data_IF_032119878759
#
_entry.id   IF_032119878759
#
_cell.length_a   1.000
_cell.length_b   1.000
_cell.length_c   1.000
_cell.angle_alpha   90.00
_cell.angle_beta   90.00
_cell.angle_gamma   90.00
#
_symmetry.space_group_name_H-M   'P 1'
#
loop_
_entity.id
_entity.type
_entity.pdbx_description
1 polymer ?
#
# COMPACT_ATOMS: atom_id res chain seq x y z
N UNK A 1 0.69 14.75 -32.50
CA UNK A 1 -0.60 15.37 -31.54
C UNK A 1 -1.26 14.85 -30.24
N UNK A 2 -0.62 15.69 -28.93
CA UNK A 2 -0.76 14.65 -27.85
C UNK A 2 -2.01 14.60 -27.53
N UNK A 3 -2.92 13.32 -27.64
CA UNK A 3 -4.65 13.60 -26.67
C UNK A 3 -4.62 13.86 -25.18
N UNK A 4 -5.34 14.38 -25.05
CA UNK A 4 -6.15 14.58 -23.53
C UNK A 4 -5.06 13.26 -22.79
N UNK A 5 -5.25 13.65 -21.17
CA UNK A 5 -4.82 11.99 -20.92
C UNK A 5 -5.81 11.12 -20.25
N UNK A 6 -7.52 11.24 -20.43
CA UNK A 6 -8.47 11.22 -20.16
C UNK A 6 -8.86 10.37 -21.64
N UNK A 7 -8.31 10.99 -22.49
CA UNK A 7 -8.65 10.50 -23.98
C UNK A 7 -7.87 9.43 -24.20
N UNK A 8 -6.58 9.31 -23.80
CA UNK A 8 -5.73 8.33 -23.97
C UNK A 8 -5.95 7.19 -23.23
N UNK A 9 -6.40 7.47 -21.62
CA UNK A 9 -6.40 6.87 -20.66
C UNK A 9 -8.13 5.79 -21.33
N UNK A 10 -8.96 6.19 -21.68
CA UNK A 10 -10.19 5.63 -22.29
C UNK A 10 -9.48 4.66 -23.26
N UNK A 11 -8.74 5.35 -24.02
CA UNK A 11 -8.38 4.35 -25.19
C UNK A 11 -7.42 3.28 -24.81
N UNK A 12 -6.81 3.24 -24.22
CA UNK A 12 -5.99 2.14 -23.20
C UNK A 12 -6.83 1.39 -22.36
N UNK A 13 -8.21 2.01 -21.57
CA UNK A 13 -8.65 1.01 -21.19
C UNK A 13 -9.83 0.33 -22.00
N UNK A 14 -10.56 0.45 -23.15
CA UNK A 14 -10.96 -0.18 -24.74
C UNK A 14 -9.53 -1.09 -24.66
N UNK A 15 -8.57 -0.98 -25.01
CA UNK A 15 -7.43 -1.81 -25.78
C UNK A 15 -7.60 -3.24 -24.57
N UNK A 16 -7.23 -2.70 -23.32
CA UNK A 16 -6.77 -3.83 -22.14
C UNK A 16 -8.05 -4.70 -22.41
N UNK A 17 -9.90 -3.52 -22.28
CA UNK A 17 -10.91 -4.76 -21.75
C UNK A 17 -10.93 -5.56 -23.65
N UNK A 18 -10.04 -5.07 -24.08
CA UNK A 18 -10.38 -6.35 -26.18
C UNK A 18 -9.34 -7.17 -26.12
N UNK A 19 -7.93 -6.76 -26.21
CA UNK A 19 -7.10 -7.64 -26.14
C UNK A 19 -6.87 -8.45 -24.73
N UNK A 20 -7.07 -7.97 -23.63
CA UNK A 20 -6.53 -8.30 -22.40
C UNK A 20 -7.68 -9.04 -21.54
N UNK A 21 -9.03 -9.49 -21.76
CA UNK A 21 -9.92 -9.06 -20.81
C UNK A 21 -9.79 -9.56 -19.89
N UNK A 22 -9.62 -10.86 -19.39
CA UNK A 22 -9.30 -11.36 -18.34
C UNK A 22 -8.78 -10.51 -17.28
N UNK A 23 -7.69 -10.10 -17.61
CA UNK A 23 -6.93 -9.01 -16.48
C UNK A 23 -7.98 -7.71 -16.26
N UNK A 24 -8.53 -7.13 -17.64
CA UNK A 24 -9.77 -6.29 -17.12
C UNK A 24 -10.76 -6.54 -15.85
N UNK A 25 -11.47 -7.83 -16.54
CA UNK A 25 -12.36 -8.28 -15.63
C UNK A 25 -11.57 -8.56 -13.71
N UNK A 26 -11.13 -9.15 -14.36
CA UNK A 26 -10.07 -9.12 -13.03
C UNK A 26 -9.71 -8.13 -11.77
N UNK A 27 -9.39 -6.83 -12.72
CA UNK A 27 -8.84 -5.70 -12.40
C UNK A 27 -10.64 -5.09 -11.39
N UNK A 28 -11.64 -4.81 -12.58
CA UNK A 28 -12.54 -4.52 -12.07
C UNK A 28 -13.14 -5.65 -11.00
N UNK A 29 -13.30 -6.67 -10.76
CA UNK A 29 -13.66 -7.05 -9.46
C UNK A 29 -13.16 -7.04 -8.13
N UNK A 30 -11.65 -7.15 -8.45
CA UNK A 30 -10.81 -6.42 -7.15
C UNK A 30 -11.06 -4.92 -6.59
N UNK A 31 -11.81 -4.50 -7.42
CA UNK A 31 -12.10 -2.88 -7.60
C UNK A 31 -13.38 -2.63 -6.69
N UNK A 32 -14.11 -3.64 -7.23
CA UNK A 32 -15.41 -3.84 -6.14
C UNK A 32 -15.47 -4.66 -5.21
N UNK A 33 -14.48 -5.58 -4.87
CA UNK A 33 -14.12 -6.57 -3.77
C UNK A 33 -13.50 -5.69 -2.45
N UNK A 34 -14.31 -4.25 -2.08
CA UNK A 34 -13.38 -4.18 -1.08
C UNK A 34 -14.44 -3.23 0.07
N UNK A 35 -14.20 -3.07 1.71
CA UNK A 35 -14.58 -2.05 2.30
C UNK A 35 -14.22 -1.06 2.30
N UNK A 36 -15.19 0.32 1.90
CA UNK A 36 -14.37 1.57 2.16
C UNK A 36 -14.50 2.05 3.88
N UNK A 37 -13.11 2.98 4.00
CA UNK A 37 -12.29 2.93 5.22
C UNK A 37 -13.21 3.59 6.31
N UNK A 38 -14.64 4.80 6.00
CA UNK A 38 -15.01 5.12 7.30
C UNK A 38 -16.57 4.18 7.32
N UNK A 39 -16.19 2.81 7.07
CA UNK A 39 -17.57 1.76 7.11
C UNK A 39 -16.41 0.28 7.91
N UNK A 40 -15.41 0.47 7.79
CA UNK A 40 -13.98 -0.64 7.81
C UNK A 40 -13.96 -1.23 9.57
N UNK A 41 -14.44 -2.24 10.15
CA UNK A 41 -14.18 -2.16 11.35
C UNK A 41 -13.03 -2.38 11.66
N UNK A 42 -12.21 -2.83 13.22
CA UNK A 42 -10.90 -3.22 13.27
C UNK A 42 -10.86 -4.74 12.74
N UNK A 43 -11.31 -5.52 12.43
CA UNK A 43 -11.09 -6.73 12.06
C UNK A 43 -11.26 -6.75 10.33
N UNK A 44 -11.76 -6.08 9.63
CA UNK A 44 -11.91 -5.51 8.13
C UNK A 44 -10.37 -5.06 8.08
N UNK A 45 -9.97 -3.79 8.67
CA UNK A 45 -9.00 -3.20 8.50
C UNK A 45 -7.78 -4.26 9.00
N UNK A 46 -7.98 -5.09 9.85
CA UNK A 46 -6.76 -5.83 10.21
C UNK A 46 -6.64 -6.89 8.81
N UNK A 47 -7.35 -7.60 8.49
CA UNK A 47 -6.88 -8.58 7.74
C UNK A 47 -6.06 -7.54 6.25
N UNK A 48 -6.37 -6.31 6.44
CA UNK A 48 -5.30 -5.65 4.95
C UNK A 48 -4.36 -4.90 5.44
N UNK A 49 -4.00 -4.93 7.20
CA UNK A 49 -2.76 -4.31 7.11
C UNK A 49 -1.77 -5.05 7.84
N UNK A 50 -1.99 -6.02 8.35
CA UNK A 50 -0.71 -7.07 8.84
C UNK A 50 -0.06 -7.55 7.75
N UNK A 51 -0.49 -7.98 6.84
CA UNK A 51 0.21 -8.64 5.86
C UNK A 51 1.27 -7.29 5.24
N UNK A 52 1.07 -6.01 4.98
CA UNK A 52 2.07 -5.07 4.47
C UNK A 52 3.62 -5.37 4.70
N UNK A 53 3.82 -5.59 6.11
CA UNK A 53 5.11 -5.84 6.37
C UNK A 53 5.57 -6.67 5.74
N UNK A 54 5.11 -7.55 5.25
CA UNK A 54 5.80 -8.88 4.69
C UNK A 54 6.04 -8.77 3.04
N UNK A 55 5.19 -7.83 2.13
CA UNK A 55 5.61 -7.92 1.17
C UNK A 55 6.34 -6.82 1.02
N UNK A 56 6.67 -5.81 2.06
CA UNK A 56 8.07 -4.56 1.72
C UNK A 56 9.28 -5.18 1.50
N UNK A 57 9.81 -4.86 0.19
CA UNK A 57 11.07 -5.47 -0.42
C UNK A 57 11.21 -6.79 -0.35
N UNK A 58 10.46 -7.68 -0.08
CA UNK A 58 10.04 -9.36 -0.54
C UNK A 58 9.75 -9.79 -1.74
N UNK A 59 10.28 -10.90 -2.58
CA UNK A 59 9.52 -11.23 -3.63
C UNK A 59 7.95 -11.66 -3.47
N UNK A 60 7.00 -11.55 -4.46
CA UNK A 60 5.84 -11.82 -3.89
C UNK A 60 5.98 -13.47 -3.32
N UNK A 61 6.39 -14.41 -3.87
CA UNK A 61 6.32 -15.85 -3.41
C UNK A 61 6.60 -16.04 -2.30
N UNK A 62 7.67 -15.26 -1.75
CA UNK A 62 8.37 -15.03 -0.62
C UNK A 62 6.99 -14.55 0.75
N UNK A 63 6.74 -13.61 0.24
CA UNK A 63 6.15 -12.80 1.09
C UNK A 63 4.59 -13.52 1.04
N UNK A 64 4.10 -13.79 0.39
CA UNK A 64 2.89 -15.19 -0.04
C UNK A 64 2.88 -16.30 1.29
N UNK A 65 4.34 -16.94 0.72
CA UNK A 65 4.44 -18.35 1.49
C UNK A 65 4.42 -17.86 3.35
N UNK A 66 5.57 -16.73 3.51
CA UNK A 66 5.31 -15.83 4.93
C UNK A 66 3.77 -15.73 5.53
N UNK A 67 2.47 -14.78 4.70
CA UNK A 67 1.39 -14.80 5.05
C UNK A 67 0.51 -15.88 5.49
N UNK A 68 1.06 -16.90 4.16
CA UNK A 68 0.22 -18.65 4.66
C UNK A 68 0.25 -18.81 5.59
N UNK A 69 1.78 -19.04 6.42
CA UNK A 69 2.35 -19.30 7.22
C UNK A 69 1.37 -18.73 8.63
N UNK A 70 1.78 -17.16 9.02
CA UNK A 70 1.16 -16.35 9.76
C UNK A 70 -0.78 -16.75 9.71
N UNK A 71 -1.07 -16.20 8.42
CA UNK A 71 -2.70 -16.39 8.14
C UNK A 71 -3.35 -17.64 9.86
N UNK A 72 -3.18 -18.54 10.12
CA UNK A 72 -3.97 -19.05 10.90
C UNK A 72 -3.90 -18.79 12.31
N UNK A 73 -3.19 -17.93 12.69
CA UNK A 73 -3.07 -17.16 13.60
C UNK A 73 -3.75 -15.73 13.78
N UNK A 74 -3.52 -15.17 12.28
CA UNK A 74 -3.61 -13.33 12.65
C UNK A 74 -5.07 -13.05 12.74
N UNK A 75 -6.04 -13.83 12.83
CA UNK A 75 -7.65 -13.69 13.04
C UNK A 75 -7.50 -13.41 14.12
N UNK A 76 -8.39 -12.02 14.21
CA UNK A 76 -8.48 -11.33 15.33
C UNK A 76 -7.20 -10.54 16.48
N UNK A 77 -6.19 -10.99 15.58
CA UNK A 77 -4.97 -11.35 16.41
C UNK A 77 -4.31 -9.77 16.98
N UNK A 78 -4.86 -8.63 16.25
CA UNK A 78 -4.54 -7.31 16.49
C UNK A 78 -4.84 -7.03 17.80
N UNK A 79 -6.14 -7.38 18.72
CA UNK A 79 -6.05 -7.86 19.96
C UNK A 79 -5.33 -7.88 20.75
N UNK A 80 -4.37 -9.01 20.84
CA UNK A 80 -3.41 -9.06 21.28
C UNK A 80 -2.09 -9.72 21.41
N UNK A 81 -1.82 -9.57 20.08
CA UNK A 81 -0.67 -9.45 19.95
C UNK A 81 0.38 -8.40 19.65
N UNK A 82 1.57 -8.94 20.46
CA UNK A 82 2.22 -7.65 21.26
C UNK A 82 1.82 -7.72 21.96
N UNK A 83 1.48 -7.93 23.25
CA UNK A 83 0.31 -7.42 24.40
C UNK A 83 1.36 -7.88 25.62
N UNK A 84 1.51 -9.19 25.39
CA UNK A 84 1.25 -10.37 26.63
C UNK A 84 3.08 -10.44 26.49
N UNK A 85 3.68 -10.33 27.28
CA UNK A 85 5.43 -11.14 27.18
C UNK A 85 5.54 -12.26 27.34
N UNK A 86 4.52 -12.57 28.34
CA UNK A 86 4.43 -14.02 28.34
C UNK A 86 4.49 -15.15 27.49
N UNK A 87 3.42 -14.01 26.67
CA UNK A 87 3.04 -14.82 25.31
C UNK A 87 3.81 -15.26 24.11
N UNK A 88 4.25 -13.37 23.31
CA UNK A 88 4.74 -13.24 22.50
C UNK A 88 5.21 -11.86 22.73
N UNK A 89 5.87 -10.91 22.76
CA UNK A 89 6.42 -9.76 22.50
C UNK A 89 7.51 -9.41 21.76
N UNK A 90 7.89 -8.68 21.13
CA UNK A 90 9.34 -8.40 20.41
C UNK A 90 9.31 -6.47 20.84
N UNK A 91 10.58 -6.63 21.60
CA UNK A 91 11.46 -5.43 21.96
C UNK A 91 12.74 -4.98 20.63
N UNK A 92 12.29 -3.75 19.98
CA UNK A 92 13.40 -2.80 19.48
C UNK A 92 14.56 -2.44 20.74
N UNK A 93 15.61 -3.29 20.88
CA UNK A 93 16.83 -2.81 21.75
C UNK A 93 18.11 -2.23 21.04
N UNK A 94 18.18 -2.23 19.74
CA UNK A 94 18.76 -1.63 19.29
C UNK A 94 19.01 -1.05 18.11
N UNK A 95 19.20 0.32 17.24
CA UNK A 95 19.25 0.64 15.80
C UNK A 95 19.83 -0.14 15.25
N UNK A 96 18.60 -0.32 13.80
CA UNK A 96 18.76 -0.95 12.72
C UNK A 96 18.07 -2.59 12.40
N UNK A 97 17.69 -2.95 11.25
CA UNK A 97 16.65 -4.16 10.96
C UNK A 97 17.44 -5.41 10.80
N UNK A 98 18.33 -5.12 11.07
CA UNK A 98 18.78 -7.25 11.68
C UNK A 98 18.18 -7.68 13.09
N UNK A 99 17.99 -8.88 13.02
CA UNK A 99 17.29 -9.69 14.05
C UNK A 99 18.07 -9.44 15.45
N UNK A 100 19.21 -9.10 15.65
CA UNK A 100 19.79 -8.66 16.47
C UNK A 100 19.78 -7.63 17.26
N UNK A 101 18.93 -6.61 16.45
CA UNK A 101 18.25 -5.36 17.13
C UNK A 101 16.91 -5.75 17.82
N UNK A 102 16.56 -7.00 17.74
CA UNK A 102 15.63 -7.51 18.34
C UNK A 102 15.78 -8.56 19.43
N UNK A 103 14.89 -7.99 20.38
CA UNK A 103 14.58 -9.36 21.96
C UNK A 103 13.24 -9.54 21.52
N UNK A 104 12.86 -10.98 21.36
CA UNK A 104 11.41 -11.64 21.54
C UNK A 104 11.28 -12.48 22.94
N UNK A 105 10.21 -12.68 23.50
CA UNK A 105 9.81 -13.01 24.77
C UNK A 105 8.49 -13.83 24.59
N UNK A 106 8.16 -14.97 25.09
CA UNK A 106 6.97 -15.56 25.52
C UNK A 106 6.93 -16.80 24.99
N UNK A 107 6.32 -17.67 25.22
CA UNK A 107 5.89 -19.41 25.03
C UNK A 107 5.95 -19.30 23.53
N UNK A 108 5.19 -18.58 22.74
CA UNK A 108 5.10 -18.78 21.20
C UNK A 108 6.14 -18.12 20.52
N UNK A 109 6.90 -17.58 21.12
CA UNK A 109 8.75 -16.86 20.24
C UNK A 109 9.58 -18.07 19.44
N UNK A 110 9.41 -19.55 20.49
CA UNK A 110 10.42 -20.12 19.47
C UNK A 110 9.21 -20.84 18.42
N UNK A 111 8.06 -21.05 18.18
CA UNK A 111 7.59 -21.71 17.19
C UNK A 111 7.02 -20.73 16.10
N UNK A 112 7.13 -19.48 16.63
CA UNK A 112 6.39 -18.16 15.17
C UNK A 112 7.82 -18.37 14.62
N UNK A 113 9.56 -17.89 15.06
CA UNK A 113 10.89 -18.41 14.83
C UNK A 113 10.78 -19.13 14.05
N UNK A 114 11.32 -20.45 14.77
CA UNK A 114 10.82 -21.93 14.01
C UNK A 114 10.44 -22.23 12.59
N UNK A 115 9.02 -21.57 12.49
CA UNK A 115 8.12 -22.04 11.72
C UNK A 115 7.94 -20.86 10.42
N UNK A 116 8.55 -20.10 10.39
CA UNK A 116 8.08 -18.88 9.61
C UNK A 116 9.30 -18.48 8.82
N UNK A 117 10.54 -18.40 9.56
CA UNK A 117 11.58 -17.60 8.86
C UNK A 117 11.68 -16.02 8.68
N UNK A 118 10.59 -15.12 9.05
CA UNK A 118 10.33 -14.24 9.23
C UNK A 118 11.56 -13.76 9.84
N UNK A 119 11.75 -12.28 9.45
CA UNK A 119 12.80 -11.52 10.14
C UNK A 119 11.93 -10.68 11.00
N UNK A 120 12.71 -10.72 12.76
CA UNK A 120 12.05 -10.15 13.18
C UNK A 120 11.55 -8.42 13.06
N UNK A 121 12.18 -7.81 12.56
CA UNK A 121 12.08 -6.56 12.33
C UNK A 121 10.09 -6.08 11.21
N UNK A 122 9.94 -7.38 10.96
CA UNK A 122 8.80 -7.51 9.64
C UNK A 122 7.64 -7.81 10.79
N UNK A 123 7.98 -9.19 11.55
CA UNK A 123 6.87 -9.16 12.87
C UNK A 123 6.87 -7.67 13.76
N UNK A 124 7.89 -7.30 14.31
CA UNK A 124 7.83 -6.16 15.02
C UNK A 124 7.16 -5.01 14.46
N UNK A 125 7.05 -4.70 13.23
CA UNK A 125 6.03 -3.75 12.08
C UNK A 125 4.67 -4.22 12.51
N UNK A 126 4.63 -5.57 12.63
CA UNK A 126 2.70 -6.57 12.67
C UNK A 126 2.33 -5.87 14.16
N UNK A 127 3.41 -6.16 14.91
CA UNK A 127 2.91 -6.08 16.14
C UNK A 127 2.86 -4.29 16.65
N UNK A 128 3.61 -3.44 16.03
CA UNK A 128 3.11 -1.78 16.01
C UNK A 128 2.18 -1.74 14.89
N UNK A 129 1.39 -2.70 14.20
CA UNK A 129 -0.10 -1.59 13.44
C UNK A 129 -0.92 -2.34 14.36
N UNK A 130 -1.06 -3.57 15.13
CA UNK A 130 -1.63 -4.55 16.13
C UNK A 130 -2.10 -3.43 17.19
N UNK A 131 -1.02 -2.10 17.92
CA UNK A 131 -1.12 -1.89 18.91
C UNK A 131 -1.74 -0.14 18.11
N UNK A 132 -1.39 0.52 16.93
CA UNK A 132 -2.20 1.49 16.26
C UNK A 132 -3.33 1.04 16.54
N UNK A 133 -3.89 -0.32 15.47
CA UNK A 133 -5.00 -0.62 15.43
C UNK A 133 -6.27 -0.88 16.53
N UNK A 134 -5.72 -1.29 17.70
CA UNK A 134 -5.96 -1.42 19.19
C UNK A 134 -6.14 -0.21 19.92
N UNK A 135 -5.54 0.87 19.47
CA UNK A 135 -5.56 2.53 20.38
C UNK A 135 -6.52 3.42 19.44
N UNK A 136 -7.09 2.89 18.05
CA UNK A 136 -7.69 3.72 17.30
C UNK A 136 -8.77 2.87 17.41
N UNK A 137 -9.60 1.78 18.03
CA UNK A 137 -10.33 0.91 18.18
C UNK A 137 -10.93 0.93 19.74
N UNK A 138 -10.27 1.36 20.13
CA UNK A 138 -10.69 1.71 21.90
C UNK A 138 -11.46 3.22 21.38
N UNK A 139 -11.23 4.11 20.62
CA UNK A 139 -12.02 5.24 20.82
C UNK A 139 -13.03 5.43 19.87
N UNK A 140 -12.94 4.92 18.38
CA UNK A 140 -14.17 4.62 17.42
C UNK A 140 -14.34 3.45 17.01
N UNK A 141 -15.50 3.24 16.27
CA UNK A 141 -15.76 2.12 15.89
C UNK A 141 -15.41 1.43 14.69
N UNK A 142 -14.85 3.14 13.72
CA UNK A 142 -14.21 2.65 12.75
C UNK A 142 -12.75 3.05 12.55
N UNK A 143 -11.67 2.46 13.14
CA UNK A 143 -10.56 3.05 13.44
C UNK A 143 -9.62 4.21 12.78
N UNK A 144 -10.19 4.43 11.31
CA UNK A 144 -9.38 5.43 10.87
C UNK A 144 -10.70 5.86 9.78
N UNK A 145 -11.66 6.48 10.04
CA UNK A 145 -12.97 7.04 9.02
C UNK A 145 -12.43 8.47 9.12
N UNK A 146 -11.26 8.76 9.82
CA UNK A 146 -10.62 10.04 9.92
C UNK A 146 -9.49 10.13 8.62
N UNK A 147 -8.99 9.22 8.58
CA UNK A 147 -8.36 9.42 7.40
C UNK A 147 -8.89 9.18 5.90
N UNK A 148 -8.96 10.78 5.67
CA UNK A 148 -9.45 10.92 3.98
C UNK A 148 -8.75 11.55 3.23
N UNK A 149 -7.91 10.97 2.45
CA UNK A 149 -6.75 11.51 1.73
C UNK A 149 -7.81 12.78 0.26
N UNK A 150 -8.90 12.31 0.01
CA UNK A 150 -9.29 12.51 -1.13
C UNK A 150 -9.67 13.98 -0.60
N UNK A 151 -9.15 14.65 0.59
CA UNK A 151 -9.32 16.57 1.10
C UNK A 151 -7.98 16.99 0.99
N UNK A 152 -7.65 17.59 -0.26
CA UNK A 152 -6.22 17.93 -0.69
C UNK A 152 -5.42 19.02 0.68
N UNK A 153 -6.17 19.31 1.66
CA UNK A 153 -5.78 20.20 2.43
C UNK A 153 -4.52 19.41 3.32
N UNK A 154 -3.60 18.97 2.90
CA UNK A 154 -2.58 18.30 3.95
C UNK A 154 -2.19 16.65 3.35
N UNK A 155 -2.87 15.94 2.59
CA UNK A 155 -2.11 14.71 2.29
C UNK A 155 -1.15 14.13 2.73
N UNK A 156 0.34 15.59 2.88
CA UNK A 156 1.50 15.29 3.01
C UNK A 156 1.60 14.46 4.69
N UNK A 157 0.83 16.01 5.56
CA UNK A 157 0.98 15.43 6.86
C UNK A 157 -0.08 14.59 7.60
N UNK A 158 -1.01 13.67 6.94
CA UNK A 158 -1.91 12.85 6.95
C UNK A 158 -0.89 11.57 7.02
N UNK A 159 0.07 11.49 5.83
CA UNK A 159 0.79 10.39 5.43
C UNK A 159 2.08 10.44 6.60
N UNK A 160 2.65 11.53 6.97
CA UNK A 160 3.99 11.30 8.10
C UNK A 160 2.70 11.16 9.37
N UNK A 161 1.93 11.83 9.90
CA UNK A 161 1.44 11.57 10.95
C UNK A 161 1.09 9.73 10.84
N UNK A 162 0.29 9.33 9.54
CA UNK A 162 0.52 7.79 10.17
C UNK A 162 1.49 7.12 10.03
N UNK A 163 2.58 7.44 9.72
CA UNK A 163 4.07 6.94 9.96
C UNK A 163 4.76 7.04 10.84
N UNK A 164 4.16 8.44 11.72
CA UNK A 164 4.65 8.63 13.05
C UNK A 164 4.03 7.56 14.04
N UNK A 165 2.53 7.53 14.06
CA UNK A 165 1.82 7.08 14.27
C UNK A 165 2.11 5.49 14.74
N UNK A 166 2.54 4.57 13.07
CA UNK A 166 2.46 3.40 13.06
C UNK A 166 4.29 3.05 13.42
N UNK A 167 5.07 4.02 13.92
CA UNK A 167 6.44 4.38 14.19
C UNK A 167 7.37 3.30 13.31
N UNK A 168 8.52 3.08 13.89
CA UNK A 168 9.88 2.78 12.96
C UNK A 168 9.57 1.61 12.26
N UNK A 169 9.69 1.70 11.44
CA UNK A 169 9.54 0.56 10.07
C UNK A 169 8.58 0.91 8.70
N UNK A 170 7.58 1.31 9.37
CA UNK A 170 6.14 1.55 8.43
C UNK A 170 6.56 2.71 7.69
N UNK A 171 7.18 2.94 6.46
CA UNK A 171 7.26 3.54 5.75
C UNK A 171 6.27 4.29 4.38
N UNK A 172 6.40 4.83 3.89
CA UNK A 172 5.17 5.79 3.12
C UNK A 172 4.36 4.39 2.25
N UNK A 173 5.85 3.23 1.24
CA UNK A 173 5.10 2.42 0.52
C UNK A 173 4.05 1.78 1.03
N UNK A 174 4.12 0.90 2.63
CA UNK A 174 3.33 0.33 3.31
C UNK A 174 2.09 0.94 3.41
N UNK A 175 1.75 2.14 3.62
CA UNK A 175 0.92 2.86 4.20
C UNK A 175 -0.34 3.03 3.30
N UNK A 176 0.65 3.75 1.94
CA UNK A 176 -0.15 3.35 0.54
C UNK A 176 -1.11 2.55 0.64
N UNK A 177 -0.25 1.04 0.14
CA UNK A 177 -0.65 0.08 0.09
C UNK A 177 -1.39 -0.41 0.78
N UNK A 178 -1.39 0.06 2.07
CA UNK A 178 -2.67 -0.34 3.16
C UNK A 178 -4.27 0.83 2.84
N UNK A 179 -3.89 1.79 2.46
CA UNK A 179 -5.02 2.85 2.18
C UNK A 179 -5.52 2.92 0.95
N UNK A 180 -4.73 2.00 0.28
CA UNK A 180 -5.30 1.67 -1.31
C UNK A 180 -6.18 0.52 -0.94
N UNK A 181 -6.20 -0.43 0.42
CA UNK A 181 -7.02 -1.37 0.22
C UNK A 181 -8.78 -0.84 0.47
N UNK A 182 -8.64 0.64 0.82
CA UNK A 182 -9.60 1.05 1.21
C UNK A 182 -10.35 2.08 0.21
N UNK A 183 -9.51 2.63 -0.95
CA UNK A 183 -9.96 3.41 -2.18
C UNK A 183 -9.28 5.13 -1.46
N UNK A 184 -8.51 4.80 -0.93
CA UNK A 184 -8.29 6.07 0.01
C UNK A 184 -6.78 6.92 -0.73
N UNK A 185 -5.75 5.96 -1.58
CA UNK A 185 -4.98 6.07 -2.14
C UNK A 185 -4.72 5.22 -3.41
N UNK A 186 -3.64 5.46 -4.15
CA UNK A 186 -2.83 4.06 -5.25
C UNK A 186 -1.56 3.82 -4.57
N UNK A 187 -1.59 2.59 -5.23
CA UNK A 187 -0.46 1.52 -4.92
C UNK A 187 0.98 2.11 -6.00
N UNK A 188 2.08 2.74 -4.95
CA UNK A 188 3.05 3.13 -5.77
C UNK A 188 4.21 2.48 -6.05
N UNK A 189 3.73 1.54 -7.57
CA UNK A 189 4.46 0.37 -8.09
C UNK A 189 4.92 0.93 -9.47
N UNK A 190 6.09 0.18 -9.98
CA UNK A 190 6.48 0.65 -11.30
C UNK A 190 5.70 0.73 -12.42
N UNK A 191 4.66 -0.37 -12.43
CA UNK A 191 3.77 -0.20 -13.59
C UNK A 191 2.29 0.51 -13.75
N UNK A 192 2.05 1.41 -12.57
CA UNK A 192 1.30 2.21 -12.28
C UNK A 192 1.97 3.56 -12.55
N UNK A 193 2.59 3.87 -12.12
CA UNK A 193 3.83 4.69 -12.51
C UNK A 193 4.33 4.94 -13.32
N UNK A 194 4.48 3.89 -14.50
CA UNK A 194 5.18 3.88 -15.94
C UNK A 194 3.75 4.62 -16.65
N UNK A 195 2.00 4.25 -16.54
CA UNK A 195 1.11 4.48 -17.31
C UNK A 195 0.77 5.99 -16.56
N UNK A 196 1.07 5.97 -15.71
CA UNK A 196 0.51 7.71 -15.26
C UNK A 196 1.67 8.69 -15.94
N UNK A 197 3.03 8.53 -16.30
CA UNK A 197 4.24 8.85 -16.93
C UNK A 197 3.78 9.50 -18.82
N UNK A 198 3.48 7.62 -19.08
CA UNK A 198 2.87 7.50 -20.34
C UNK A 198 1.70 8.71 -20.78
N UNK A 199 0.77 8.91 -19.90
CA UNK A 199 -0.85 9.98 -19.44
C UNK A 199 -0.09 11.07 -19.58
N UNK A 200 1.19 11.64 -19.10
CA UNK A 200 1.45 12.71 -19.26
C UNK A 200 0.91 13.53 -17.69
N UNK A 201 -0.12 13.26 -17.00
CA UNK A 201 -0.30 13.53 -16.19
C UNK A 201 1.07 13.33 -14.56
N UNK A 202 1.48 12.26 -14.70
CA UNK A 202 2.52 11.81 -14.02
C UNK A 202 3.85 12.56 -14.15
N UNK A 203 4.38 13.26 -15.14
CA UNK A 203 5.39 13.90 -15.99
C UNK A 203 6.17 14.62 -14.29
N UNK A 204 7.51 13.78 -14.19
CA UNK A 204 8.02 13.88 -13.21
C UNK A 204 8.35 13.37 -11.96
N UNK A 205 7.31 12.08 -11.78
CA UNK A 205 7.11 10.66 -10.94
C UNK A 205 8.68 10.20 -11.37
N UNK A 206 9.14 9.57 -10.31
CA UNK A 206 10.19 8.71 -10.66
C UNK A 206 9.25 7.26 -10.57
N UNK A 207 10.08 6.16 -11.24
CA UNK A 207 9.53 5.19 -11.66
C UNK A 207 10.21 4.19 -10.63
N UNK A 208 11.05 4.90 -9.85
CA UNK A 208 11.68 3.99 -8.81
C UNK A 208 11.29 3.48 -7.59
N UNK A 209 11.39 3.34 -6.56
CA UNK A 209 10.72 2.78 -5.31
C UNK A 209 10.78 3.44 -4.20
N UNK A 210 11.63 4.93 -3.87
CA UNK A 210 11.98 6.15 -3.48
C UNK A 210 10.87 7.00 -3.55
N UNK A 211 9.75 7.19 -3.43
CA UNK A 211 8.83 8.30 -3.07
C UNK A 211 9.23 8.87 -2.33
N UNK A 212 9.46 10.01 -1.98
CA UNK A 212 9.07 11.07 -0.98
C UNK A 212 7.34 11.36 -0.76
N UNK A 213 6.77 11.64 0.83
CA UNK A 213 5.47 12.22 0.65
C UNK A 213 5.31 13.05 -0.28
N UNK A 214 5.75 14.04 -0.32
CA UNK A 214 5.38 15.19 -1.78
C UNK A 214 5.25 14.50 -3.31
N UNK A 215 6.10 13.53 -3.57
CA UNK A 215 5.54 12.93 -4.20
C UNK A 215 4.69 11.89 -4.15
N UNK A 216 4.27 11.38 -3.23
CA UNK A 216 3.02 10.23 -2.88
C UNK A 216 1.88 11.39 -3.20
N UNK A 217 1.44 12.44 -2.11
CA UNK A 217 0.61 13.15 -2.56
C UNK A 217 0.24 13.26 -4.24
N UNK A 218 1.64 13.75 -4.55
CA UNK A 218 1.62 14.67 -6.22
C UNK A 218 0.95 13.24 -6.82
N UNK A 219 1.33 11.88 -6.74
CA UNK A 219 0.55 10.75 -7.41
C UNK A 219 -0.48 10.73 -7.48
N UNK A 220 -1.31 10.50 -5.78
CA UNK A 220 -2.44 10.38 -5.81
C UNK A 220 -3.73 11.33 -6.26
N UNK A 221 -3.08 12.71 -6.85
CA UNK A 221 -3.67 13.69 -6.87
C UNK A 221 -3.61 14.03 -8.23
N UNK A 222 -2.83 13.48 -9.33
CA UNK A 222 -2.81 13.10 -10.70
C UNK A 222 -3.93 12.10 -10.65
N UNK A 223 -4.13 10.91 -10.21
CA UNK A 223 -4.66 9.75 -10.04
C UNK A 223 -6.08 10.74 -10.32
N UNK A 224 -6.63 11.31 -8.91
CA UNK A 224 -7.86 11.95 -8.96
C UNK A 224 -7.84 12.91 -10.01
N UNK A 225 -7.17 13.57 -10.63
CA UNK A 225 -7.60 14.48 -11.36
C UNK A 225 -8.21 13.88 -12.65
N UNK A 226 -7.38 12.57 -12.83
CA UNK A 226 -7.62 11.95 -14.20
C UNK A 226 -9.12 11.44 -13.95
N UNK A 227 -9.47 10.91 -12.89
CA UNK A 227 -11.13 10.72 -12.72
C UNK A 227 -11.85 11.68 -12.81
N UNK A 228 -11.60 12.94 -12.21
CA UNK A 228 -12.88 14.25 -12.51
C UNK A 228 -12.49 14.70 -14.21
N UNK A 229 -11.53 14.23 -15.09
CA UNK A 229 -10.92 14.20 -15.97
C UNK A 229 -12.01 13.38 -17.03
N UNK A 230 -12.36 12.40 -16.16
CA UNK A 230 -13.21 11.38 -17.51
C UNK A 230 -14.53 11.84 -16.92
N UNK A 231 -15.16 12.63 -15.83
CA UNK A 231 -16.24 13.30 -16.22
C UNK A 231 -17.02 12.77 -14.59
N UNK A 232 -16.25 12.34 -14.17
CA UNK A 232 -17.06 11.75 -12.15
C UNK A 232 -16.75 13.79 -11.58
N UNK A 233 -18.47 13.09 -11.39
CA UNK A 233 -18.38 14.44 -10.05
C UNK A 233 -18.04 14.86 -9.01
N UNK A 234 -17.43 13.77 -8.81
CA UNK A 234 -16.71 13.69 -7.31
C UNK A 234 -15.25 12.90 -7.76
N UNK A 235 -14.61 12.28 -6.78
CA UNK A 235 -13.73 11.34 -6.28
C UNK A 235 -14.38 10.35 -5.19
N UNK A 236 -14.25 9.35 -5.62
CA UNK A 236 -14.53 8.56 -4.58
C UNK A 236 -13.74 7.08 -4.54
N UNK A 237 -13.55 6.41 -3.52
CA UNK A 237 -12.89 5.75 -3.06
C UNK A 237 -13.28 4.20 -3.74
N UNK A 238 -14.60 4.41 -5.01
CA UNK A 238 -14.44 2.90 -5.69
C UNK A 238 -13.93 3.12 -7.47
N UNK A 239 -13.79 4.44 -7.42
CA UNK A 239 -12.96 5.23 -8.91
C UNK A 239 -11.69 4.80 -8.35
N UNK A 240 -10.70 5.30 -7.23
CA UNK A 240 -9.76 5.10 -6.92
C UNK A 240 -8.71 3.82 -7.07
N UNK A 241 -10.20 2.78 -6.37
CA UNK A 241 -9.83 1.26 -6.58
C UNK A 241 -9.33 0.88 -7.65
N UNK A 242 -10.37 1.57 -8.57
CA UNK A 242 -10.72 1.38 -10.35
C UNK A 242 -9.45 1.38 -11.20
N UNK A 243 -9.04 2.67 -10.82
CA UNK A 243 -8.10 3.19 -11.49
C UNK A 243 -6.53 2.68 -10.93
N UNK A 244 -6.51 2.26 -9.28
CA UNK A 244 -5.10 1.26 -8.99
C UNK A 244 -5.09 0.49 -9.64
N UNK A 245 -6.07 -0.42 -10.04
CA UNK A 245 -6.19 -1.48 -10.57
C UNK A 245 -5.61 -1.31 -12.26
N UNK A 246 -6.58 -0.45 -13.09
CA UNK A 246 -6.42 -0.57 -14.15
C UNK A 246 -5.39 0.11 -14.88
N UNK A 247 -4.69 1.26 -13.91
CA UNK A 247 -3.45 1.82 -14.23
C UNK A 247 -2.28 0.73 -14.51
N UNK A 248 -2.13 0.01 -13.90
CA UNK A 248 -1.27 -1.03 -13.24
C UNK A 248 -1.49 -2.10 -14.28
N UNK A 249 -3.10 -2.66 -14.32
CA UNK A 249 -2.91 -3.75 -15.61
C UNK A 249 -2.25 -3.34 -17.02
N UNK A 250 -2.80 -1.82 -16.99
CA UNK A 250 -2.73 -1.36 -18.76
C UNK A 250 -1.03 -1.30 -18.97
N UNK A 251 0.02 -1.42 -17.81
CA UNK A 251 1.13 -1.53 -18.34
C UNK A 251 1.65 -2.88 -18.15
N UNK A 252 1.81 -3.72 -17.64
CA UNK A 252 1.36 -5.48 -17.01
C UNK A 252 1.49 -6.15 -18.51
N UNK A 253 0.14 -5.60 -18.90
CA UNK A 253 -0.36 -6.21 -20.66
C UNK A 253 0.28 -6.06 -21.63
N UNK A 254 1.74 -4.97 -21.59
CA UNK A 254 2.72 -4.19 -22.35
C UNK A 254 2.20 -3.14 -23.45
N UNK A 255 0.98 -2.45 -22.80
CA UNK A 255 -0.38 -1.67 -23.67
C UNK A 255 0.76 -0.27 -24.11
N UNK A 256 1.69 -0.08 -22.90
CA UNK A 256 2.55 1.18 -23.24
C UNK A 256 4.33 0.71 -23.74
N UNK A 257 4.31 1.63 -24.65
CA UNK A 257 6.04 1.56 -25.08
C UNK A 257 7.09 1.84 -24.19
N UNK A 258 7.95 1.17 -24.02
CA UNK A 258 9.44 1.33 -23.55
C UNK A 258 9.59 2.99 -22.79
N UNK A 259 9.35 3.16 -21.90
CA UNK A 259 10.15 4.47 -21.81
C UNK A 259 10.92 4.59 -21.45
N UNK A 260 11.84 5.32 -22.52
CA UNK A 260 13.29 5.48 -22.67
C UNK A 260 14.00 6.35 -21.41
N UNK A 261 14.88 5.04 -20.58
CA UNK A 261 15.28 5.80 -19.05
C UNK A 261 16.26 7.15 -19.32
N UNK A 262 14.98 8.25 -18.85
CA UNK A 262 15.75 9.11 -18.69
C UNK A 262 16.85 8.59 -17.61
N UNK A 263 17.86 8.38 -17.63
CA UNK A 263 19.24 8.39 -16.94
C UNK A 263 18.91 9.42 -16.32
N UNK A 264 18.96 10.09 -14.73
CA UNK A 264 19.27 10.73 -14.42
C UNK A 264 21.02 10.72 -14.08
N UNK A 265 21.91 11.51 -14.74
CA UNK A 265 23.10 11.07 -14.13
C UNK A 265 22.93 11.20 -12.52
N UNK A 266 23.73 9.89 -12.28
CA UNK A 266 23.86 9.95 -10.89
C UNK A 266 25.36 10.87 -10.71
N UNK A 267 24.87 12.14 -10.38
CA UNK A 267 25.89 12.58 -9.36
C UNK A 267 26.33 12.02 -8.26
N UNK A 268 27.69 11.86 -8.47
CA UNK A 268 28.50 10.87 -7.75
C UNK A 268 28.82 12.08 -6.46
N UNK A 269 28.10 11.72 -5.21
CA UNK A 269 28.99 12.09 -4.19
C UNK A 269 29.72 10.84 -3.67
N UNK A 270 31.18 11.19 -3.34
CA UNK A 270 32.55 10.46 -2.92
C UNK A 270 32.98 10.59 -3.55
#
# INVERSE_FOLDING_TARGET
MNNPAHVEFRHLESTLCDENPKAYHDALTRAEDFVPICRATADDVWKDLWPQPLYANASQPVAQKWREILAPIMNGAWRSWGVDPSVFQIHHIAPGISNKCFKVEGEQAGRIRETSSISLHRLYKIQSAASVLRSRAAIAAYPFDDVILQNFKGVEGHLQSLQEEFGQGWGLVPILNFLAEFGESVRPNNHLLRTLNHLRPGRGLPVDHHLTSKQAAKLNHHVWLLILDMGHSQVTPHEVRRMDHLLCEISKCGLIGEQAETAVPCSTFG
#
